data_IF_538067791695
#
_entry.id   IF_538067791695
#
_cell.length_a   1.000
_cell.length_b   1.000
_cell.length_c   1.000
_cell.angle_alpha   90.00
_cell.angle_beta   90.00
_cell.angle_gamma   90.00
#
_symmetry.space_group_name_H-M   'P 1'
#
loop_
_entity.id
_entity.type
_entity.pdbx_description
1 polymer ?
#
# COMPACT_ATOMS: atom_id res chain seq x y z
N UNK A 1 -32.06 3.77 -3.75
CA UNK A 1 -30.99 4.71 -4.64
C UNK A 1 -29.73 4.64 -4.47
N UNK A 2 -29.38 5.12 -3.11
CA UNK A 2 -28.24 5.17 -2.63
C UNK A 2 -27.90 3.92 -2.06
N UNK A 3 -28.23 2.52 -2.28
CA UNK A 3 -28.04 1.39 -1.28
C UNK A 3 -27.85 0.79 -2.90
N UNK A 4 -28.26 1.04 -3.89
CA UNK A 4 -27.87 0.01 -4.97
C UNK A 4 -26.71 0.56 -5.54
N UNK A 5 -26.55 2.09 -5.92
CA UNK A 5 -25.07 2.82 -6.21
C UNK A 5 -23.96 2.04 -5.23
N UNK A 6 -24.51 2.02 -4.39
CA UNK A 6 -23.14 1.43 -2.97
C UNK A 6 -22.87 0.06 -3.59
N UNK A 7 -23.64 -0.78 -3.94
CA UNK A 7 -23.41 -2.04 -4.07
C UNK A 7 -22.14 -2.03 -5.58
N UNK A 8 -22.79 -1.46 -6.73
CA UNK A 8 -21.96 -1.69 -7.64
C UNK A 8 -20.54 -0.96 -7.48
N UNK A 9 -20.10 -0.27 -6.84
CA UNK A 9 -19.03 0.76 -6.39
C UNK A 9 -18.03 -0.49 -5.25
N UNK A 10 -19.12 -1.34 -4.42
CA UNK A 10 -18.02 -2.24 -4.35
C UNK A 10 -17.77 -2.91 -5.12
N UNK A 11 -18.84 -3.67 -5.44
CA UNK A 11 -18.16 -4.64 -7.03
C UNK A 11 -17.24 -4.11 -7.87
N UNK A 12 -17.07 -2.79 -8.50
CA UNK A 12 -16.20 -2.35 -8.82
C UNK A 12 -14.15 -2.50 -8.02
N UNK A 13 -15.08 -2.18 -7.51
CA UNK A 13 -13.73 -2.30 -6.34
C UNK A 13 -13.04 -3.63 -6.11
N UNK A 14 -14.34 -4.42 -5.64
CA UNK A 14 -13.39 -5.97 -5.75
C UNK A 14 -12.79 -6.36 -6.47
N UNK A 15 -13.52 -6.26 -7.82
CA UNK A 15 -12.98 -6.23 -9.40
C UNK A 15 -11.72 -6.24 -9.46
N UNK A 16 -11.20 -4.70 -9.23
CA UNK A 16 -9.81 -4.01 -8.95
C UNK A 16 -9.15 -4.28 -8.40
N UNK A 17 -9.72 -5.19 -6.69
CA UNK A 17 -8.55 -5.61 -5.81
C UNK A 17 -8.33 -7.07 -6.53
N UNK A 18 -8.86 -7.41 -7.59
CA UNK A 18 -8.34 -9.39 -8.16
C UNK A 18 -7.67 -8.94 -9.07
N UNK A 19 -7.61 -7.47 -9.83
CA UNK A 19 -6.29 -7.53 -10.70
C UNK A 19 -5.24 -6.75 -9.83
N UNK A 20 -5.26 -6.18 -8.60
CA UNK A 20 -4.10 -5.99 -7.60
C UNK A 20 -3.58 -7.31 -7.23
N UNK A 21 -4.30 -8.00 -7.18
CA UNK A 21 -3.53 -9.40 -6.11
C UNK A 21 -2.75 -9.71 -7.84
N UNK A 22 -2.64 -9.49 -9.16
CA UNK A 22 -2.38 -9.97 -9.95
C UNK A 22 -0.84 -9.13 -10.02
N UNK A 23 -1.19 -8.17 -10.04
CA UNK A 23 -0.20 -6.86 -10.04
C UNK A 23 0.68 -7.20 -8.58
N UNK A 24 0.50 -7.27 -7.35
CA UNK A 24 1.19 -8.43 -6.09
C UNK A 24 2.41 -9.15 -6.37
N UNK A 25 1.42 -10.21 -7.66
CA UNK A 25 2.48 -11.55 -7.38
C UNK A 25 3.42 -11.38 -8.80
N UNK A 26 3.06 -10.16 -9.58
CA UNK A 26 3.64 -10.43 -11.02
C UNK A 26 4.81 -9.20 -10.71
N UNK A 27 4.78 -7.95 -10.45
CA UNK A 27 5.37 -6.97 -10.64
C UNK A 27 6.72 -7.44 -9.95
N UNK A 28 7.07 -8.18 -8.44
CA UNK A 28 8.16 -8.07 -7.69
C UNK A 28 9.11 -9.21 -8.47
N UNK A 29 8.56 -10.03 -9.87
CA UNK A 29 9.28 -10.95 -10.22
C UNK A 29 9.83 -10.39 -12.40
N UNK A 30 9.13 -8.92 -12.35
CA UNK A 30 9.07 -8.72 -13.38
C UNK A 30 8.34 -8.73 -14.37
N UNK A 31 7.24 -9.78 -14.21
CA UNK A 31 5.99 -10.02 -15.09
C UNK A 31 5.25 -9.29 -15.29
N UNK A 32 4.68 -9.38 -17.05
CA UNK A 32 3.82 -9.03 -17.50
C UNK A 32 2.21 -8.95 -16.50
N UNK A 33 1.72 -8.03 -16.38
CA UNK A 33 0.56 -8.22 -15.47
C UNK A 33 -0.63 -8.38 -16.86
N UNK A 34 -0.61 -8.43 -18.27
CA UNK A 34 -1.63 -8.53 -19.07
C UNK A 34 -1.47 -9.93 -20.15
N UNK A 35 -0.06 -10.51 -19.94
CA UNK A 35 -0.47 -11.73 -20.36
C UNK A 35 0.91 -12.72 -20.01
N UNK A 36 1.00 -14.10 -19.53
CA UNK A 36 -0.54 -14.79 -19.58
C UNK A 36 -1.70 -14.31 -18.58
N UNK A 37 -2.71 -14.99 -19.61
CA UNK A 37 -4.26 -15.34 -18.47
C UNK A 37 -3.56 -15.91 -16.89
N UNK A 38 -4.23 -15.65 -15.95
CA UNK A 38 -4.05 -16.22 -14.55
C UNK A 38 -4.46 -17.79 -15.05
N UNK A 39 -3.19 -18.68 -14.04
CA UNK A 39 -3.10 -19.68 -14.01
C UNK A 39 -3.15 -20.65 -12.78
N UNK A 40 -3.72 -21.61 -12.26
CA UNK A 40 -3.01 -22.53 -11.04
C UNK A 40 -1.40 -22.92 -11.34
N UNK A 41 -0.65 -22.39 -10.32
CA UNK A 41 0.51 -22.84 -10.11
C UNK A 41 0.99 -24.03 -10.23
N UNK A 42 0.48 -24.83 -9.69
CA UNK A 42 0.17 -26.24 -10.03
C UNK A 42 0.10 -27.60 -10.82
N UNK A 43 -1.11 -27.02 -11.44
CA UNK A 43 -1.18 -28.05 -12.67
C UNK A 43 -1.71 -27.12 -13.55
N UNK A 44 -1.26 -25.42 -14.01
CA UNK A 44 -1.48 -24.82 -15.03
C UNK A 44 -2.67 -24.84 -15.64
N UNK A 45 -3.83 -25.05 -15.04
CA UNK A 45 -5.57 -25.09 -15.50
C UNK A 45 -5.58 -23.22 -15.54
N UNK A 46 -5.91 -23.20 -16.60
CA UNK A 46 -6.49 -21.49 -17.11
C UNK A 46 -8.03 -21.22 -15.77
N UNK A 47 -7.43 -19.91 -15.73
CA UNK A 47 -8.81 -19.79 -14.63
C UNK A 47 -9.80 -18.95 -15.45
N UNK A 48 -11.23 -19.42 -15.81
CA UNK A 48 -11.70 -19.10 -16.04
C UNK A 48 -12.90 -18.04 -15.98
N UNK A 49 -13.59 -17.21 -16.42
CA UNK A 49 -14.08 -16.13 -15.52
C UNK A 49 -15.45 -16.20 -14.59
N UNK A 50 -15.93 -17.46 -14.54
CA UNK A 50 -16.80 -17.57 -13.75
C UNK A 50 -16.15 -18.60 -12.39
N UNK A 51 -14.55 -18.78 -12.65
CA UNK A 51 -13.67 -19.25 -11.06
C UNK A 51 -13.06 -18.08 -11.21
N UNK A 52 -12.97 -16.84 -11.60
CA UNK A 52 -12.70 -15.26 -11.22
C UNK A 52 -13.45 -14.34 -11.10
N UNK A 53 -14.94 -14.53 -10.29
CA UNK A 53 -16.02 -13.62 -9.86
C UNK A 53 -15.17 -13.37 -8.28
N UNK A 54 -14.59 -12.40 -7.84
CA UNK A 54 -13.73 -11.59 -6.71
C UNK A 54 -15.10 -12.50 -6.02
N UNK A 55 -14.32 -12.70 -4.49
CA UNK A 55 -14.98 -12.99 -3.01
C UNK A 55 -15.57 -14.64 -3.64
N UNK A 56 -16.89 -15.04 -4.33
CA UNK A 56 -18.08 -15.37 -4.88
C UNK A 56 -17.00 -16.49 -4.99
N UNK A 57 -16.26 -16.86 -5.98
CA UNK A 57 -15.23 -17.89 -6.43
C UNK A 57 -15.19 -18.54 -5.79
N UNK A 58 -14.16 -18.18 -4.67
CA UNK A 58 -13.27 -18.65 -3.93
C UNK A 58 -14.19 -19.14 -2.83
N UNK A 59 -15.23 -18.62 -2.64
CA UNK A 59 -16.24 -18.95 -1.49
C UNK A 59 -16.49 -20.59 -1.94
N UNK A 60 -17.44 -20.39 -3.36
CA UNK A 60 -17.73 -21.54 -4.10
C UNK A 60 -16.99 -22.82 -4.26
N UNK A 61 -15.43 -22.58 -4.46
CA UNK A 61 -14.76 -23.35 -4.55
C UNK A 61 -14.26 -23.61 -3.42
N UNK A 62 -14.35 -22.86 -2.13
CA UNK A 62 -14.22 -23.83 -0.91
C UNK A 62 -12.47 -23.22 -0.73
N UNK A 63 -12.08 -22.39 -1.12
CA UNK A 63 -10.83 -21.65 -1.59
C UNK A 63 -10.00 -22.70 -2.15
N UNK A 64 -10.06 -23.47 -3.43
CA UNK A 64 -9.16 -25.04 -3.74
C UNK A 64 -9.60 -24.80 -5.18
N UNK A 65 -8.25 -24.59 -6.16
CA UNK A 65 -8.65 -25.45 -7.70
C UNK A 65 -9.71 -25.83 -7.47
N UNK A 66 -10.66 -25.96 -8.90
CA UNK A 66 -11.39 -26.08 -9.72
C UNK A 66 -10.99 -28.00 -10.47
N UNK A 67 -10.11 -27.74 -10.64
CA UNK A 67 -8.90 -29.01 -11.83
C UNK A 67 -8.52 -29.76 -10.52
N UNK A 68 -7.18 -29.34 -9.97
CA UNK A 68 -6.88 -30.23 -8.86
C UNK A 68 -6.98 -29.79 -7.99
N UNK A 69 -7.90 -29.20 -7.22
CA UNK A 69 -7.86 -29.36 -5.86
C UNK A 69 -7.05 -28.84 -4.72
N UNK A 70 -5.79 -27.89 -5.49
CA UNK A 70 -4.86 -27.19 -4.68
C UNK A 70 -5.31 -26.29 -4.01
N UNK A 71 -4.91 -25.39 -2.73
CA UNK A 71 -5.74 -24.38 -1.97
C UNK A 71 -4.91 -23.64 -2.90
N UNK A 72 -6.07 -22.35 -2.56
CA UNK A 72 -5.96 -21.17 -3.29
C UNK A 72 -5.44 -20.36 -1.75
N UNK A 73 -5.03 -19.30 -1.74
CA UNK A 73 -4.54 -18.36 -0.62
C UNK A 73 -5.92 -17.45 -0.29
N UNK A 74 -5.62 -17.45 0.85
CA UNK A 74 -7.06 -16.68 1.45
C UNK A 74 -6.48 -14.94 1.13
N UNK A 75 -5.33 -14.68 0.88
CA UNK A 75 -5.06 -13.20 0.97
C UNK A 75 -5.65 -12.74 -1.07
N UNK A 76 -6.21 -13.51 -1.46
CA UNK A 76 -7.00 -13.33 -2.90
C UNK A 76 -8.76 -12.56 -2.54
N UNK A 77 -9.18 -13.40 -1.92
CA UNK A 77 -10.32 -12.69 -1.33
C UNK A 77 -10.32 -11.80 -0.31
N UNK A 78 -9.13 -11.89 0.65
CA UNK A 78 -9.11 -10.71 1.41
C UNK A 78 -8.50 -9.15 0.70
N UNK A 79 -8.02 -8.91 -0.07
CA UNK A 79 -6.88 -8.14 -1.06
C UNK A 79 -8.81 -7.49 -1.86
N UNK A 80 -9.46 -8.55 -2.53
CA UNK A 80 -10.64 -8.02 -3.34
C UNK A 80 -11.55 -7.67 -2.13
N UNK A 81 -11.99 -8.22 -0.77
CA UNK A 81 -12.84 -7.52 0.00
C UNK A 81 -12.34 -6.24 0.80
N UNK A 82 -10.61 -5.63 0.86
CA UNK A 82 -10.41 -4.78 1.16
C UNK A 82 -10.50 -3.59 0.28
N UNK A 83 -10.30 -3.67 -0.95
CA UNK A 83 -10.37 -2.87 -2.12
C UNK A 83 -12.00 -2.45 -2.12
N UNK A 84 -13.10 -3.98 -2.08
CA UNK A 84 -14.20 -3.24 -2.13
C UNK A 84 -14.40 -1.96 -1.55
N UNK A 85 -14.37 -2.82 -0.05
CA UNK A 85 -14.54 -1.41 1.20
C UNK A 85 -14.36 -0.12 1.20
N UNK A 86 -12.80 0.16 0.27
CA UNK A 86 -11.94 1.57 0.14
C UNK A 86 -12.68 2.04 -0.74
N UNK A 87 -13.16 1.18 -2.28
CA UNK A 87 -13.98 2.14 -2.88
C UNK A 87 -15.38 2.13 -2.24
N UNK A 88 -15.61 1.85 -1.57
CA UNK A 88 -17.25 2.03 -1.07
C UNK A 88 -17.21 3.00 0.31
N UNK A 89 -16.15 2.87 0.64
CA UNK A 89 -16.00 4.28 1.90
C UNK A 89 -15.62 5.58 1.54
N UNK A 90 -15.05 5.01 0.47
CA UNK A 90 -14.61 6.91 -0.50
C UNK A 90 -16.19 7.28 -1.20
N UNK A 91 -16.85 6.22 -1.82
CA UNK A 91 -18.13 6.58 -2.20
C UNK A 91 -19.08 7.14 -0.74
N UNK A 92 -19.06 6.40 0.08
CA UNK A 92 -19.97 7.11 1.49
C UNK A 92 -19.48 8.29 1.78
N UNK A 93 -18.05 8.31 2.07
CA UNK A 93 -17.84 10.24 2.61
C UNK A 93 -17.88 11.13 1.02
N UNK A 94 -17.75 11.09 0.41
CA UNK A 94 -17.28 11.88 -0.69
C UNK A 94 -18.34 11.55 -1.80
N UNK A 95 -19.39 10.69 -1.90
CA UNK A 95 -20.57 10.36 -3.19
C UNK A 95 -19.58 10.22 -4.29
N UNK A 96 -20.51 10.23 -5.52
CA UNK A 96 -19.72 10.43 -6.41
C UNK A 96 -19.17 11.38 -7.30
N UNK A 97 -18.04 11.64 -7.02
CA UNK A 97 -17.19 12.35 -7.34
C UNK A 97 -15.46 12.16 -8.12
N UNK A 98 -15.41 13.11 -8.50
CA UNK A 98 -14.04 12.49 -9.48
C UNK A 98 -12.90 12.89 -7.78
N UNK A 99 -13.00 12.87 -6.93
CA UNK A 99 -12.52 12.97 -5.77
C UNK A 99 -12.69 11.91 -4.93
N UNK A 100 -13.76 11.34 -4.88
CA UNK A 100 -13.79 10.06 -4.22
C UNK A 100 -12.73 8.68 -5.38
N UNK A 101 -13.31 8.84 -6.33
CA UNK A 101 -12.73 8.15 -7.41
C UNK A 101 -11.36 8.46 -7.58
N UNK A 102 -10.48 9.24 -7.17
CA UNK A 102 -9.14 9.97 -6.74
C UNK A 102 -8.42 9.41 -5.28
N UNK A 103 -9.20 9.33 -4.21
CA UNK A 103 -8.71 8.65 -3.15
C UNK A 103 -8.91 7.02 -3.37
N UNK A 104 -10.12 6.63 -3.69
CA UNK A 104 -10.33 4.89 -4.15
C UNK A 104 -8.75 4.10 -4.72
N UNK A 105 -8.87 4.75 -5.53
CA UNK A 105 -7.48 4.44 -6.83
C UNK A 105 -6.14 4.81 -5.75
N UNK A 106 -6.08 5.53 -5.11
CA UNK A 106 -4.94 6.09 -4.76
C UNK A 106 -4.49 4.65 -3.47
N UNK A 107 -5.52 5.29 -2.75
CA UNK A 107 -5.51 4.22 -1.17
C UNK A 107 -5.19 2.72 -1.91
N UNK A 108 -5.94 2.20 -2.67
CA UNK A 108 -5.66 0.41 -3.63
C UNK A 108 -4.20 0.46 -3.75
N UNK A 109 -3.60 1.52 -4.71
CA UNK A 109 -2.24 1.40 -5.00
C UNK A 109 -1.13 1.44 -3.58
N UNK A 110 -1.85 2.06 -2.47
CA UNK A 110 -0.80 1.98 -1.12
C UNK A 110 -0.97 0.94 -0.75
N UNK A 111 -1.83 0.69 -0.92
CA UNK A 111 -2.25 -0.93 -0.23
C UNK A 111 -1.68 -2.39 -1.18
N UNK A 112 -1.90 -2.06 -2.24
CA UNK A 112 -1.19 -2.66 -3.01
C UNK A 112 0.03 -3.26 -2.77
N UNK A 113 0.97 -1.85 -2.79
CA UNK A 113 2.69 -1.19 -2.32
C UNK A 113 2.91 -1.94 -0.79
N UNK A 114 2.23 -1.41 0.23
CA UNK A 114 2.29 -2.55 1.76
C UNK A 114 2.37 -3.82 1.74
N UNK A 115 1.20 -4.19 0.90
CA UNK A 115 1.16 -5.80 1.17
C UNK A 115 2.60 -6.20 0.12
N UNK A 116 2.56 -5.59 -1.02
CA UNK A 116 4.07 -6.17 -1.83
C UNK A 116 5.53 -6.12 -0.79
N UNK A 117 5.50 -4.88 -0.45
CA UNK A 117 6.88 -3.98 0.62
C UNK A 117 7.00 -5.32 2.13
N UNK A 118 5.51 -5.84 2.46
CA UNK A 118 5.73 -6.34 3.34
C UNK A 118 5.76 -8.04 3.52
N UNK A 119 5.92 -8.82 2.14
CA UNK A 119 6.60 -10.06 1.36
C UNK A 119 7.64 -10.07 1.25
N UNK A 120 7.71 -9.03 0.30
CA UNK A 120 8.91 -8.91 -0.78
C UNK A 120 9.92 -8.14 -0.29
N UNK A 121 9.87 -7.38 0.62
CA UNK A 121 10.64 -5.86 0.98
C UNK A 121 11.13 -5.53 0.09
N UNK A 122 10.22 -4.96 -1.41
CA UNK A 122 10.53 -4.86 -2.39
C UNK A 122 9.14 -3.74 -3.20
N UNK A 123 9.04 -2.23 -3.51
CA UNK A 123 8.33 -1.95 -3.94
C UNK A 123 8.50 -1.95 -5.23
N UNK A 124 7.57 -2.78 -6.44
CA UNK A 124 7.92 -2.60 -7.69
C UNK A 124 7.37 -1.24 -8.45
N UNK A 125 8.57 -0.73 -9.52
CA UNK A 125 8.25 0.17 -10.03
C UNK A 125 6.76 0.31 -10.86
N UNK A 126 5.91 -0.82 -11.33
CA UNK A 126 4.85 -0.81 -11.93
C UNK A 126 3.69 -0.08 -11.13
N UNK A 127 3.82 -0.26 -9.46
CA UNK A 127 3.01 0.75 -8.73
C UNK A 127 3.24 2.45 -8.37
N UNK A 128 4.71 2.72 -8.38
CA UNK A 128 5.52 3.44 -7.97
C UNK A 128 5.04 4.83 -9.64
N UNK A 129 5.46 4.47 -10.83
CA UNK A 129 5.08 4.76 -12.56
C UNK A 129 3.50 4.95 -12.44
N UNK A 130 3.09 4.21 -11.90
CA UNK A 130 1.13 4.38 -12.59
C UNK A 130 0.87 5.16 -10.84
N UNK A 131 0.81 5.06 -9.97
CA UNK A 131 0.91 5.99 -8.83
C UNK A 131 1.16 7.32 -9.29
N UNK A 132 2.07 7.93 -9.59
CA UNK A 132 3.26 9.05 -9.70
C UNK A 132 1.91 9.70 -11.20
N UNK A 133 2.11 9.17 -12.48
CA UNK A 133 1.25 9.26 -13.62
C UNK A 133 -0.44 9.60 -12.71
N UNK A 134 -0.69 8.48 -12.17
CA UNK A 134 -2.08 9.07 -12.11
C UNK A 134 -2.46 10.33 -11.44
N UNK A 135 -1.81 10.30 -10.08
CA UNK A 135 -1.68 11.52 -9.04
C UNK A 135 -1.78 12.79 -9.73
N UNK A 136 -0.14 13.24 -10.74
CA UNK A 136 -0.01 13.98 -11.85
C UNK A 136 -1.52 14.29 -12.59
N UNK A 137 -1.69 13.87 -13.17
CA UNK A 137 -2.64 13.82 -14.36
C UNK A 137 -4.24 13.99 -13.88
N UNK A 138 -4.47 13.28 -12.55
CA UNK A 138 -5.62 13.32 -12.02
C UNK A 138 -5.62 15.08 -11.32
N UNK A 139 -4.66 15.59 -10.84
CA UNK A 139 -4.66 16.98 -10.13
C UNK A 139 -4.74 17.94 -11.18
N UNK A 140 -4.10 17.82 -12.45
CA UNK A 140 -4.82 18.62 -13.49
C UNK A 140 -5.94 18.55 -13.39
N UNK A 141 -7.08 17.40 -14.27
CA UNK A 141 -8.45 17.08 -14.22
C UNK A 141 -9.28 17.68 -13.13
N UNK A 142 -8.71 17.75 -11.74
CA UNK A 142 -9.39 18.16 -10.37
C UNK A 142 -9.21 19.32 -10.80
N UNK A 143 -7.98 20.59 -10.94
CA UNK A 143 -8.38 21.59 -10.90
C UNK A 143 -8.97 22.08 -11.73
N UNK A 144 -9.54 21.91 -12.95
CA UNK A 144 -10.22 22.02 -13.86
C UNK A 144 -11.60 22.21 -13.80
N UNK A 145 -12.14 20.43 -12.88
CA UNK A 145 -13.27 20.42 -12.24
C UNK A 145 -13.31 21.23 -10.76
N UNK A 146 -12.36 21.89 -10.36
CA UNK A 146 -12.92 22.96 -8.86
C UNK A 146 -12.70 21.94 -7.63
N UNK A 147 -12.31 20.33 -8.32
CA UNK A 147 -11.98 19.28 -6.87
C UNK A 147 -11.10 19.10 -6.50
N UNK A 148 -10.05 20.38 -6.23
CA UNK A 148 -8.50 19.93 -5.60
C UNK A 148 -8.74 18.79 -4.58
N UNK A 149 -9.25 19.01 -3.42
CA UNK A 149 -9.38 18.41 -1.62
C UNK A 149 -9.49 17.18 -1.72
N UNK A 150 -9.01 16.18 -1.03
CA UNK A 150 -8.03 16.31 -0.22
C UNK A 150 -6.85 16.65 -0.39
N UNK A 151 -6.18 16.28 -1.96
CA UNK A 151 -5.22 16.15 -3.31
C UNK A 151 -4.55 17.66 -3.33
N UNK A 152 -2.97 17.48 -3.28
CA UNK A 152 -2.41 18.89 -3.42
C UNK A 152 -3.08 19.22 -5.06
N UNK A 153 -3.21 20.67 -5.11
CA UNK A 153 -3.11 21.14 -6.35
C UNK A 153 -1.80 21.03 -7.64
N UNK A 154 -1.68 21.22 -8.99
CA UNK A 154 -0.62 20.64 -9.90
C UNK A 154 0.17 21.10 -9.38
N UNK A 155 0.49 22.31 -9.04
CA UNK A 155 2.22 22.77 -8.65
C UNK A 155 2.64 22.12 -7.37
N UNK A 156 1.42 22.26 -6.11
CA UNK A 156 1.64 21.55 -4.79
C UNK A 156 2.08 19.92 -5.23
N UNK A 157 1.01 19.58 -5.64
CA UNK A 157 1.67 18.52 -6.61
C UNK A 157 2.90 18.10 -6.80
N UNK A 158 3.88 18.61 -7.56
CA UNK A 158 5.27 18.84 -8.66
C UNK A 158 6.02 19.34 -7.09
N UNK A 159 6.04 19.92 -6.52
CA UNK A 159 6.94 20.57 -5.20
C UNK A 159 6.61 19.12 -3.91
N UNK A 160 5.76 18.68 -3.46
CA UNK A 160 5.41 17.63 -2.94
C UNK A 160 5.91 16.03 -3.08
N UNK A 161 6.31 16.27 -4.79
CA UNK A 161 6.76 14.86 -5.17
C UNK A 161 8.64 15.32 -4.95
N UNK A 162 8.92 16.46 -5.18
CA UNK A 162 10.61 16.55 -5.05
C UNK A 162 10.82 16.95 -3.70
N UNK A 163 9.76 17.37 -2.49
CA UNK A 163 10.14 17.78 -0.93
C UNK A 163 10.06 16.25 -0.94
N UNK A 164 9.25 15.09 -0.79
CA UNK A 164 9.09 13.81 -0.70
C UNK A 164 9.91 12.63 -0.63
N UNK A 165 10.29 13.07 -2.05
CA UNK A 165 11.53 12.33 -2.81
C UNK A 165 12.82 12.25 -1.91
N UNK A 166 12.96 13.98 -1.99
CA UNK A 166 14.37 14.68 -1.38
C UNK A 166 14.44 14.29 -0.28
N UNK A 167 13.38 14.32 1.07
CA UNK A 167 13.62 14.39 2.56
C UNK A 167 13.75 13.07 2.88
N UNK A 168 13.21 11.80 2.21
CA UNK A 168 13.48 10.22 2.17
C UNK A 168 15.30 10.26 2.16
N UNK A 169 15.42 10.98 0.62
CA UNK A 169 16.75 10.31 0.01
C UNK A 169 17.85 11.27 1.20
N UNK A 170 18.02 12.10 1.78
CA UNK A 170 18.43 12.49 2.72
C UNK A 170 18.50 11.93 4.02
N UNK A 171 17.25 11.78 4.61
CA UNK A 171 17.40 10.24 5.39
C UNK A 171 18.08 9.22 5.48
N UNK A 172 17.91 8.90 4.41
CA UNK A 172 18.51 7.81 3.68
C UNK A 172 20.07 7.72 3.45
N UNK A 173 20.76 8.60 2.68
CA UNK A 173 21.85 9.31 3.09
C UNK A 173 22.67 9.47 4.33
N UNK A 174 22.15 10.45 5.37
CA UNK A 174 22.50 10.54 6.51
C UNK A 174 22.50 9.05 7.50
N UNK A 175 21.45 8.58 7.52
CA UNK A 175 21.69 6.82 7.61
C UNK A 175 22.97 5.96 7.45
N UNK A 176 22.76 5.82 5.79
CA UNK A 176 24.31 5.54 4.93
C UNK A 176 25.61 5.89 6.15
N UNK A 177 25.73 7.15 5.52
CA UNK A 177 27.19 7.70 6.61
C UNK A 177 27.18 7.49 7.95
N UNK A 178 25.70 7.21 8.88
CA UNK A 178 26.11 6.71 10.26
C UNK A 178 26.37 5.18 10.34
N UNK A 179 25.55 4.86 9.90
CA UNK A 179 25.45 3.06 9.60
C UNK A 179 26.79 2.67 8.99
N UNK A 180 27.11 3.26 7.95
CA UNK A 180 28.22 2.83 7.18
C UNK A 180 27.76 1.48 6.16
N UNK A 181 26.47 1.66 6.07
CA UNK A 181 25.63 0.64 5.43
C UNK A 181 24.28 1.52 4.79
N UNK A 182 23.78 0.72 3.29
CA UNK A 182 22.47 0.98 3.04
C UNK A 182 21.47 1.16 4.06
N UNK A 183 20.78 2.48 4.47
CA UNK A 183 20.15 2.24 5.52
C UNK A 183 18.51 2.25 4.77
N UNK A 184 18.16 2.49 3.97
CA UNK A 184 16.87 3.17 2.91
C UNK A 184 16.93 2.79 1.32
N UNK A 185 15.90 1.99 1.22
CA UNK A 185 15.52 1.24 0.06
C UNK A 185 15.17 2.19 -0.79
N UNK A 186 15.95 2.26 -2.49
CA UNK A 186 15.15 3.16 -3.83
C UNK A 186 13.84 3.28 -3.52
N UNK A 187 12.73 2.00 -3.11
CA UNK A 187 11.76 2.18 -3.32
C UNK A 187 11.10 3.08 -2.49
N UNK A 188 11.69 3.20 -1.11
CA UNK A 188 10.97 4.26 -0.37
C UNK A 188 10.84 5.97 -1.12
N UNK A 189 12.33 5.66 -1.44
CA UNK A 189 11.99 7.32 -2.40
C UNK A 189 10.80 7.08 -3.62
N UNK A 190 10.75 6.52 -4.10
CA UNK A 190 9.72 6.29 -5.44
C UNK A 190 8.51 6.40 -4.93
N UNK A 191 8.05 5.86 -3.81
CA UNK A 191 6.98 5.92 -2.82
C UNK A 191 6.89 6.82 -2.39
N UNK A 192 7.58 8.15 -1.80
CA UNK A 192 7.49 9.11 -1.32
C UNK A 192 7.42 10.06 -2.33
N UNK A 193 7.85 9.88 -3.65
CA UNK A 193 7.38 10.75 -4.76
C UNK A 193 6.10 10.69 -5.17
N UNK A 194 5.69 10.04 -5.02
CA UNK A 194 3.77 9.61 -5.17
C UNK A 194 3.25 10.20 -4.58
N UNK A 195 4.04 9.98 -2.62
CA UNK A 195 2.98 10.54 -1.52
C UNK A 195 2.95 12.22 -1.99
N UNK A 196 4.16 12.79 -1.81
CA UNK A 196 4.76 13.78 -1.99
C UNK A 196 3.93 14.20 -3.15
N UNK A 197 3.45 14.04 -3.76
CA UNK A 197 2.92 14.89 -5.32
C UNK A 197 1.15 14.80 -4.62
N UNK A 198 0.79 13.79 -4.15
CA UNK A 198 -0.62 13.36 -3.67
C UNK A 198 -0.95 14.33 -2.44
N UNK A 199 -0.45 14.24 -1.50
CA UNK A 199 -0.61 15.20 -0.33
C UNK A 199 -0.20 17.21 -0.52
N UNK A 200 1.08 17.32 -1.62
CA UNK A 200 1.58 18.14 -1.40
C UNK A 200 2.91 18.21 -0.40
N UNK A 201 3.46 19.50 -0.62
CA UNK A 201 5.04 19.28 0.18
C UNK A 201 4.34 19.05 1.89
N UNK A 202 3.77 20.26 2.40
CA UNK A 202 4.57 19.57 4.19
C UNK A 202 3.37 18.89 4.64
N UNK A 203 2.19 18.10 3.98
CA UNK A 203 1.60 16.69 4.37
C UNK A 203 2.59 15.40 3.88
N UNK A 204 3.41 15.73 3.26
CA UNK A 204 4.69 14.90 2.63
C UNK A 204 5.50 14.65 3.79
N UNK A 205 6.06 15.40 4.68
CA UNK A 205 6.74 15.56 6.13
C UNK A 205 6.31 14.86 6.87
N UNK A 206 5.23 15.32 7.06
CA UNK A 206 3.91 14.67 8.29
C UNK A 206 3.68 13.38 7.61
N UNK A 207 3.77 12.67 6.81
CA UNK A 207 4.01 11.66 6.21
C UNK A 207 4.94 10.78 6.71
N UNK A 208 5.98 11.31 6.66
CA UNK A 208 7.15 10.86 7.00
C UNK A 208 7.43 10.88 8.95
N UNK A 209 6.86 11.71 9.11
CA UNK A 209 7.14 12.13 10.97
C UNK A 209 6.27 10.88 11.06
N UNK A 210 5.04 10.89 10.59
CA UNK A 210 4.01 9.78 11.33
C UNK A 210 4.49 8.17 11.02
N UNK A 211 4.87 7.81 9.54
CA UNK A 211 5.61 6.48 9.73
C UNK A 211 6.83 6.61 10.78
N UNK A 212 7.85 7.25 10.75
CA UNK A 212 8.81 7.13 11.53
C UNK A 212 8.52 7.24 13.06
N UNK A 213 7.40 7.50 13.89
CA UNK A 213 6.75 7.21 15.38
C UNK A 213 6.29 6.20 15.00
N UNK A 214 5.52 5.60 14.21
CA UNK A 214 4.70 4.09 14.02
C UNK A 214 5.63 3.13 13.62
N UNK A 215 6.05 2.92 12.96
CA UNK A 215 6.92 1.78 12.65
C UNK A 215 8.05 1.02 13.79
N UNK A 216 8.47 2.10 14.82
CA UNK A 216 8.64 1.32 16.03
C UNK A 216 8.18 1.19 17.34
N UNK A 217 6.76 1.78 17.13
CA UNK A 217 5.96 1.37 18.18
C UNK A 217 5.68 -0.54 17.44
N UNK A 218 4.68 -0.01 16.62
CA UNK A 218 4.57 -1.39 15.96
C UNK A 218 5.45 -2.42 16.17
N UNK A 219 6.61 -2.31 16.07
CA UNK A 219 8.04 -3.00 16.12
C UNK A 219 7.91 -3.86 17.25
N UNK A 220 8.22 -2.67 18.21
CA UNK A 220 7.99 -3.08 19.96
C UNK A 220 7.43 -3.60 20.35
N UNK A 221 5.53 -3.10 20.02
CA UNK A 221 4.53 -3.69 20.55
C UNK A 221 3.81 -5.15 20.19
N UNK A 222 4.17 -4.67 19.03
CA UNK A 222 3.53 -6.17 18.26
C UNK A 222 4.44 -7.42 17.69
N UNK A 223 5.59 -7.06 16.79
CA UNK A 223 6.12 -7.90 16.46
C UNK A 223 7.69 -8.20 17.40
N UNK A 224 7.46 -8.04 17.76
CA UNK A 224 9.02 -8.50 19.07
C UNK A 224 8.47 -9.43 20.16
N UNK A 225 7.04 -9.29 20.86
CA UNK A 225 6.60 -10.15 21.70
C UNK A 225 5.67 -11.27 20.62
N UNK A 226 5.14 -11.30 19.74
CA UNK A 226 4.76 -12.31 18.77
C UNK A 226 5.91 -13.14 19.00
N UNK A 227 6.94 -12.97 18.23
CA UNK A 227 8.21 -13.66 17.69
C UNK A 227 9.08 -14.06 18.75
N UNK A 228 9.03 -13.47 20.30
CA UNK A 228 9.57 -13.96 21.54
C UNK A 228 8.92 -15.27 21.66
N UNK A 229 7.29 -15.05 21.80
CA UNK A 229 6.22 -16.50 21.81
C UNK A 229 6.54 -17.69 21.09
N UNK A 230 6.59 -17.23 19.90
CA UNK A 230 7.34 -18.28 18.85
C UNK A 230 8.41 -19.38 19.03
N UNK A 231 9.13 -18.15 19.29
CA UNK A 231 10.75 -19.18 20.29
C UNK A 231 10.16 -19.50 21.22
N UNK A 232 9.05 -19.33 22.48
CA UNK A 232 9.59 -20.16 23.81
C UNK A 232 8.50 -21.74 23.38
N UNK A 233 8.26 -21.26 22.53
CA UNK A 233 7.37 -22.81 22.13
C UNK A 233 8.19 -23.91 21.82
N UNK A 234 8.95 -23.51 20.87
CA UNK A 234 10.32 -24.43 19.84
C UNK A 234 11.40 -25.03 20.82
N UNK A 235 11.53 -25.51 22.09
CA UNK A 235 12.38 -25.84 23.04
C UNK A 235 13.42 -26.74 22.63
N UNK A 236 13.49 -27.28 21.03
CA UNK A 236 14.36 -27.90 20.54
C UNK A 236 15.34 -27.48 19.52
N UNK A 237 15.30 -26.08 19.07
CA UNK A 237 16.32 -25.49 18.03
C UNK A 237 16.73 -24.14 18.61
N UNK A 238 17.89 -24.42 19.57
CA UNK A 238 18.51 -23.02 19.96
C UNK A 238 19.83 -22.57 18.92
N UNK A 239 19.91 -23.16 18.03
CA UNK A 239 20.87 -22.78 16.99
C UNK A 239 20.19 -21.88 15.51
N UNK A 240 18.93 -22.72 15.90
CA UNK A 240 17.88 -22.25 14.12
C UNK A 240 18.01 -20.77 15.16
N UNK A 241 17.13 -20.51 16.39
CA UNK A 241 16.70 -19.49 17.13
C UNK A 241 17.84 -18.28 17.21
N UNK A 242 19.43 -19.23 17.45
CA UNK A 242 20.42 -18.19 17.28
C UNK A 242 20.58 -17.59 15.72
N UNK A 243 20.16 -18.53 14.20
CA UNK A 243 20.18 -18.03 13.74
C UNK A 243 19.32 -17.19 13.10
N UNK A 244 18.00 -17.00 13.56
CA UNK A 244 17.27 -16.26 13.18
C UNK A 244 17.10 -15.13 13.69
N UNK A 245 17.78 -14.86 15.18
CA UNK A 245 18.25 -13.81 15.72
C UNK A 245 19.30 -12.64 15.29
N UNK A 246 20.14 -13.75 14.52
CA UNK A 246 21.12 -13.07 13.30
C UNK A 246 20.31 -12.06 12.21
N UNK A 247 19.38 -13.25 11.09
CA UNK A 247 18.54 -12.70 10.10
C UNK A 247 17.83 -11.75 10.41
N UNK A 248 17.09 -11.36 11.55
CA UNK A 248 16.53 -10.17 11.96
C UNK A 248 17.26 -9.02 11.96
N UNK A 249 18.23 -9.17 12.57
CA UNK A 249 19.43 -7.84 12.82
C UNK A 249 20.26 -7.89 11.25
N UNK A 250 19.96 -7.88 10.39
CA UNK A 250 19.91 -8.15 8.66
C UNK A 250 19.15 -7.82 8.21
N UNK A 251 17.74 -8.13 8.66
CA UNK A 251 16.73 -7.88 7.39
C UNK A 251 16.50 -6.25 7.79
N UNK A 252 16.56 -5.77 6.38
CA UNK A 252 15.57 -4.41 6.13
C UNK A 252 14.08 -4.47 6.50
N UNK A 253 13.96 -3.65 7.25
CA UNK A 253 12.38 -3.20 7.77
C UNK A 253 11.54 -2.56 6.52
N UNK A 254 10.75 -3.59 6.26
CA UNK A 254 9.30 -3.06 5.30
C UNK A 254 8.86 -1.65 5.56
N UNK A 255 9.65 -0.29 5.27
CA UNK A 255 8.84 0.66 6.03
C UNK A 255 7.93 1.35 4.57
N UNK A 256 7.38 0.95 3.47
CA UNK A 256 6.51 1.19 2.92
C UNK A 256 5.20 0.64 3.52
N UNK A 257 5.33 -0.56 3.90
CA UNK A 257 4.25 -0.97 5.17
C UNK A 257 3.59 0.16 5.97
N UNK A 258 4.47 1.04 6.88
CA UNK A 258 3.87 2.27 7.57
C UNK A 258 3.89 3.35 7.10
N UNK A 259 4.71 3.66 5.55
CA UNK A 259 4.54 4.90 4.91
C UNK A 259 2.99 4.79 4.13
N UNK A 260 2.29 3.46 3.77
CA UNK A 260 1.50 3.71 2.81
C UNK A 260 0.28 4.15 3.81
N UNK A 261 0.18 3.45 5.05
CA UNK A 261 -1.29 3.71 5.90
C UNK A 261 -0.94 5.31 6.69
N UNK A 262 0.38 5.88 6.75
CA UNK A 262 0.82 7.43 7.30
C UNK A 262 0.31 8.17 5.96
N UNK A 263 0.59 7.78 4.55
CA UNK A 263 -0.09 8.37 3.51
C UNK A 263 -1.40 9.06 3.45
N UNK A 264 -2.68 8.03 3.50
CA UNK A 264 -3.40 8.22 3.49
C UNK A 264 -3.99 9.25 5.03
N UNK A 265 -3.61 8.90 6.32
CA UNK A 265 -3.91 9.78 7.57
C UNK A 265 -3.55 11.51 7.03
N UNK A 266 -1.83 11.24 5.93
CA UNK A 266 -2.15 12.47 6.20
C UNK A 266 -2.82 13.46 4.94
N UNK A 267 -3.27 12.68 4.03
CA UNK A 267 -4.28 13.25 3.00
C UNK A 267 -5.33 13.22 3.26
N UNK A 268 -6.13 12.83 4.30
CA UNK A 268 -7.03 12.61 5.13
C UNK A 268 -7.90 13.85 6.11
N UNK A 269 -6.38 13.54 7.36
CA UNK A 269 -6.55 14.39 8.29
C UNK A 269 -5.20 15.60 8.22
N UNK A 270 -4.08 15.52 7.17
CA UNK A 270 -3.31 16.20 6.90
C UNK A 270 -3.31 17.47 7.83
N UNK A 271 -4.21 18.36 7.28
CA UNK A 271 -4.66 19.71 7.23
C UNK A 271 -4.97 20.02 8.50
N UNK A 272 -6.04 19.26 8.93
CA UNK A 272 -6.24 19.11 10.61
C UNK A 272 -5.10 19.11 11.86
N UNK A 273 -4.29 17.86 11.31
CA UNK A 273 -3.11 17.44 11.94
C UNK A 273 -2.23 18.95 12.63
N UNK A 274 -2.16 19.76 11.38
CA UNK A 274 -1.37 20.49 11.26
C UNK A 274 -1.92 21.81 11.72
N UNK A 275 -3.01 22.44 11.60
CA UNK A 275 -3.66 22.92 12.47
C UNK A 275 -3.54 23.06 14.04
N UNK A 276 -3.85 21.44 14.28
CA UNK A 276 -3.62 21.43 15.66
C UNK A 276 -2.32 21.42 16.54
N UNK A 277 -1.45 21.40 15.52
CA UNK A 277 0.07 21.76 16.08
C UNK A 277 0.27 23.11 16.09
N UNK A 278 0.10 24.21 15.43
CA UNK A 278 0.28 25.55 14.76
C UNK A 278 -0.25 25.91 16.23
N UNK A 279 -1.95 25.77 16.67
CA UNK A 279 -2.21 26.46 17.70
C UNK A 279 -1.68 25.99 19.19
N UNK A 280 -1.15 24.57 19.70
CA UNK A 280 -0.74 23.82 20.67
C UNK A 280 0.89 24.48 20.62
N UNK A 281 1.22 25.02 19.76
CA UNK A 281 2.80 25.40 19.43
C UNK A 281 2.83 27.34 19.79
N UNK A 282 1.64 27.85 19.50
CA UNK A 282 1.42 29.22 19.71
C UNK A 282 1.93 29.86 18.50
N UNK A 283 2.00 29.03 17.13
CA UNK A 283 2.50 29.24 15.90
C UNK A 283 1.53 30.01 14.79
#
# INVERSE_FOLDING_TARGET
MKFSKGIYVFVIGAVIGSFLNVCIGRWPEGLSVVKPRSRCPKCGHQIKASENIPIVSWLILRGKCSSCRERISIQYPIVELLVGLIWLDAYGHLGMTFTAFRVAVFATVLLGIAITDAKHFLIPDGFTVFGLFFVLLTSFVALYLGESEPFAGPWDAILGMCVGAGAISIVGWLGEVWLKRPAMGFGDVTLMAVVGAAVGPVRSLLTIFIAAVIAPIVLLAIVYPLSARGLADDKGQTELALETRGAWRKRELPFGVFLAPAALVALVHGNAIIAWYLRVSGL
#
